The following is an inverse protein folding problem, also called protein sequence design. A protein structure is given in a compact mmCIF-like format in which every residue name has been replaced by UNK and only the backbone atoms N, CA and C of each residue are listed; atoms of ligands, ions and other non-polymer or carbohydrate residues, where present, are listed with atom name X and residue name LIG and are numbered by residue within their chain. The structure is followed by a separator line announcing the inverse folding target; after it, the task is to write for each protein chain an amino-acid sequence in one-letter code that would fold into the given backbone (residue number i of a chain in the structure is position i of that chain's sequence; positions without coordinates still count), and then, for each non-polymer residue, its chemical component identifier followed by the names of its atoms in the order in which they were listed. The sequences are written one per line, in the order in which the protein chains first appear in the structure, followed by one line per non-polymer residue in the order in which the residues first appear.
data_IF_628327540699
#
_entry.id   IF_628327540699
#
_cell.length_a   1.000
_cell.length_b   1.000
_cell.length_c   1.000
_cell.angle_alpha   90.00
_cell.angle_beta   90.00
_cell.angle_gamma   90.00
#
_symmetry.space_group_name_H-M   'P 1'
#
loop_
_entity.id
_entity.type
_entity.pdbx_description
1 polymer ?
#
# COMPACT_ATOMS: atom_id res chain seq x y z
N UNK A 1 -3.05 -23.70 8.76
CA UNK A 1 -2.63 -22.70 9.50
C UNK A 1 -1.77 -22.55 10.63
N UNK A 2 -0.57 -22.21 10.69
CA UNK A 2 -0.36 -21.67 12.08
C UNK A 2 0.25 -20.25 12.40
N UNK A 3 -0.10 -20.08 13.47
CA UNK A 3 -0.26 -18.44 14.47
C UNK A 3 1.62 -18.81 14.52
N UNK A 4 2.05 -17.09 14.30
CA UNK A 4 3.10 -16.95 14.72
C UNK A 4 3.34 -16.91 16.31
N UNK A 5 4.86 -17.64 16.67
CA UNK A 5 5.37 -17.95 17.69
C UNK A 5 5.59 -16.70 18.66
N UNK A 6 5.21 -17.00 19.79
CA UNK A 6 5.22 -16.18 21.06
C UNK A 6 7.36 -16.23 22.23
N UNK A 7 7.01 -15.03 22.89
CA UNK A 7 8.16 -15.16 23.60
C UNK A 7 9.40 -15.48 22.77
N UNK A 8 9.56 -14.62 21.36
CA UNK A 8 10.64 -14.46 20.86
C UNK A 8 11.44 -13.16 20.87
N UNK A 9 12.81 -13.20 20.24
CA UNK A 9 13.87 -12.05 20.27
C UNK A 9 13.28 -11.69 18.57
N UNK A 10 13.75 -10.47 18.48
CA UNK A 10 13.71 -10.03 17.21
C UNK A 10 13.91 -10.64 15.74
N UNK A 11 14.66 -11.55 16.17
CA UNK A 11 15.26 -12.20 14.46
C UNK A 11 14.31 -13.88 15.04
N UNK A 12 13.43 -14.05 15.85
CA UNK A 12 12.99 -15.10 16.28
C UNK A 12 13.53 -16.70 17.09
N UNK A 13 14.42 -16.18 17.56
CA UNK A 13 15.35 -16.97 18.34
C UNK A 13 13.89 -17.29 19.97
N UNK A 14 14.09 -18.60 20.04
CA UNK A 14 13.53 -18.34 21.38
C UNK A 14 13.65 -18.06 22.24
N UNK A 15 12.63 -17.02 23.54
CA UNK A 15 13.76 -16.78 24.78
C UNK A 15 12.50 -17.76 25.75
N UNK A 16 13.05 -17.76 27.04
CA UNK A 16 12.51 -18.08 28.26
C UNK A 16 10.89 -18.41 28.35
N UNK A 17 10.21 -17.51 27.68
CA UNK A 17 8.85 -17.93 27.42
C UNK A 17 8.24 -18.22 26.36
N UNK A 18 9.00 -18.69 25.40
CA UNK A 18 8.87 -19.51 23.85
C UNK A 18 7.50 -20.20 23.89
N UNK A 19 6.48 -20.14 23.27
CA UNK A 19 5.54 -20.80 22.72
C UNK A 19 5.67 -20.87 21.73
N UNK A 20 5.41 -21.83 21.04
CA UNK A 20 5.03 -22.34 19.63
C UNK A 20 3.51 -21.48 18.79
N UNK A 21 3.45 -21.28 17.89
CA UNK A 21 2.53 -21.03 17.37
C UNK A 21 1.44 -21.93 17.00
N UNK A 22 0.23 -22.06 16.99
CA UNK A 22 -0.73 -23.31 17.10
C UNK A 22 -1.09 -23.56 15.69
N UNK A 23 -1.26 -24.67 15.66
CA UNK A 23 -1.91 -25.00 14.64
C UNK A 23 -3.18 -25.26 14.52
N UNK A 24 -3.93 -24.00 13.20
CA UNK A 24 -5.52 -24.22 13.11
C UNK A 24 -5.86 -25.27 11.99
N UNK A 25 -5.85 -26.37 12.28
CA UNK A 25 -7.11 -27.35 10.99
C UNK A 25 -8.27 -27.08 10.66
N UNK A 26 -8.32 -27.05 9.48
CA UNK A 26 -10.02 -26.25 9.00
C UNK A 26 -10.40 -27.62 7.88
N UNK A 27 -11.12 -27.85 7.26
CA UNK A 27 -11.70 -27.88 6.45
C UNK A 27 -11.61 -27.32 4.83
N UNK A 28 -11.69 -25.97 5.37
CA UNK A 28 -11.50 -24.41 4.46
C UNK A 28 -10.59 -23.69 5.09
N UNK A 29 -9.60 -23.43 4.26
CA UNK A 29 -8.66 -21.93 4.78
C UNK A 29 -9.28 -20.66 3.80
N UNK A 30 -10.08 -20.02 4.44
CA UNK A 30 -10.35 -18.56 3.74
C UNK A 30 -9.58 -17.56 3.87
N UNK A 31 -8.99 -16.93 3.03
CA UNK A 31 -7.54 -15.79 2.84
C UNK A 31 -7.90 -14.92 2.21
N UNK A 32 -8.19 -13.40 2.99
CA UNK A 32 -8.94 -12.43 2.69
C UNK A 32 -7.81 -11.42 3.66
N UNK A 33 -6.45 -11.82 3.95
CA UNK A 33 -5.51 -10.78 4.34
C UNK A 33 -5.49 -10.15 3.60
N UNK A 34 -5.83 -9.37 2.70
CA UNK A 34 -5.29 -8.32 1.51
C UNK A 34 -3.99 -7.93 0.80
N UNK A 35 -3.80 -6.51 0.73
CA UNK A 35 -2.41 -6.58 -0.12
C UNK A 35 -1.20 -7.22 0.35
N UNK A 36 -0.77 -7.05 1.58
CA UNK A 36 0.40 -7.65 1.95
C UNK A 36 0.18 -8.76 3.01
N UNK A 37 -1.32 -9.44 3.10
CA UNK A 37 -0.98 -10.90 3.66
C UNK A 37 -0.06 -11.76 3.48
N UNK A 38 0.00 -12.46 4.93
CA UNK A 38 1.42 -13.23 4.93
C UNK A 38 0.74 -14.88 4.46
N UNK A 39 -0.23 -15.23 4.41
CA UNK A 39 -1.00 -16.05 3.65
C UNK A 39 -1.12 -15.86 2.69
N UNK A 40 -1.63 -14.98 2.24
CA UNK A 40 -1.26 -15.00 0.36
C UNK A 40 -0.27 -14.95 0.17
N UNK A 41 0.84 -14.09 0.38
CA UNK A 41 2.62 -13.94 0.02
C UNK A 41 3.24 -15.75 0.10
N UNK A 42 2.68 -15.96 0.98
CA UNK A 42 2.96 -17.65 0.86
C UNK A 42 2.74 -18.67 0.36
N UNK A 43 1.48 -18.62 -0.37
CA UNK A 43 0.77 -19.29 -1.38
C UNK A 43 1.51 -19.04 -2.63
N UNK A 44 1.29 -17.41 -3.32
CA UNK A 44 1.74 -16.69 -3.82
C UNK A 44 3.80 -17.57 -4.60
N UNK A 45 4.41 -17.95 -3.45
CA UNK A 45 5.58 -18.39 -3.11
C UNK A 45 5.46 -19.72 -3.66
N UNK A 46 4.64 -20.29 -3.60
CA UNK A 46 4.93 -21.95 -3.16
C UNK A 46 3.82 -22.50 -4.68
N UNK A 47 2.91 -21.45 -5.48
CA UNK A 47 2.44 -22.00 -6.56
C UNK A 47 2.31 -21.17 -7.61
N UNK A 48 3.22 -19.87 -7.63
CA UNK A 48 3.23 -18.74 -8.53
C UNK A 48 1.56 -17.88 -8.54
N UNK A 49 1.96 -17.50 -9.71
CA UNK A 49 0.69 -16.98 -10.66
C UNK A 49 -0.06 -17.90 -11.26
N UNK A 50 -0.82 -17.36 -11.74
CA UNK A 50 -1.78 -17.77 -12.82
C UNK A 50 -0.56 -17.32 -14.32
N UNK A 51 -0.28 -17.54 -15.45
CA UNK A 51 0.34 -17.42 -16.30
C UNK A 51 0.14 -15.90 -16.99
N UNK A 52 0.53 -15.28 -17.35
CA UNK A 52 0.10 -13.61 -17.90
C UNK A 52 0.11 -12.92 -16.84
N UNK A 53 -0.36 -12.91 -15.24
CA UNK A 53 -0.63 -12.73 -14.07
C UNK A 53 0.76 -11.96 -13.29
N UNK A 54 0.51 -10.49 -13.07
CA UNK A 54 1.47 -9.84 -12.22
C UNK A 54 1.20 -8.86 -11.40
N UNK A 55 2.14 -7.94 -10.48
CA UNK A 55 1.55 -7.39 -9.16
C UNK A 55 2.33 -5.83 -9.27
N UNK A 56 2.53 -5.78 -10.89
CA UNK A 56 3.14 -4.63 -10.43
C UNK A 56 2.96 -2.96 -9.85
N UNK A 57 1.55 -2.96 -10.27
CA UNK A 57 -0.07 -2.20 -10.34
C UNK A 57 -0.21 -1.85 -8.32
N UNK A 58 0.18 -0.85 -8.23
CA UNK A 58 -0.34 -0.92 -6.71
C UNK A 58 -0.25 0.88 -6.11
N UNK A 59 -1.09 1.29 -4.97
CA UNK A 59 -1.02 2.46 -4.61
C UNK A 59 -0.76 2.62 -3.25
N UNK A 60 0.14 3.65 -2.29
CA UNK A 60 -0.18 3.64 -0.62
C UNK A 60 -1.33 4.77 -0.03
N UNK A 61 -2.25 4.60 -0.18
CA UNK A 61 -3.09 5.74 0.92
C UNK A 61 -2.82 6.13 2.13
N UNK A 62 -2.93 7.68 2.18
CA UNK A 62 -2.35 7.90 3.17
C UNK A 62 -3.72 9.12 3.88
N UNK A 63 -4.73 8.22 4.85
CA UNK A 63 -5.93 9.20 5.37
C UNK A 63 -5.66 9.51 6.77
N UNK A 64 -6.65 10.74 7.04
CA UNK A 64 -6.67 11.32 8.08
C UNK A 64 -8.30 11.54 8.31
N UNK A 65 -8.37 11.39 9.38
CA UNK A 65 -9.51 12.02 10.18
C UNK A 65 -9.56 13.21 10.65
N UNK A 66 -10.37 14.14 10.30
CA UNK A 66 -10.12 15.31 11.19
C UNK A 66 -11.98 16.20 11.33
N UNK A 67 -11.72 17.00 12.57
CA UNK A 67 -12.68 17.68 12.91
C UNK A 67 -12.67 18.79 11.99
N UNK A 68 -13.51 19.40 11.38
CA UNK A 68 -13.82 20.66 10.87
C UNK A 68 -13.90 21.43 11.23
N UNK A 69 -13.33 23.00 11.09
CA UNK A 69 -13.69 24.11 11.56
C UNK A 69 -14.99 24.91 11.63
N UNK A 70 -15.14 25.24 12.27
CA UNK A 70 -16.91 26.02 12.51
C UNK A 70 -16.88 26.70 11.08
N UNK A 71 -16.05 27.31 10.70
CA UNK A 71 -16.17 27.98 9.70
C UNK A 71 -16.05 27.25 8.14
N UNK A 72 -16.36 26.33 8.32
CA UNK A 72 -16.64 24.73 7.26
C UNK A 72 -17.55 25.10 6.72
N UNK A 73 -18.04 25.29 4.92
CA UNK A 73 -19.33 25.44 4.40
C UNK A 73 -19.60 23.91 3.69
N UNK A 74 -18.88 23.03 4.12
CA UNK A 74 -19.33 21.62 3.26
C UNK A 74 -20.18 20.86 4.00
N UNK A 75 -21.09 20.39 3.52
CA UNK A 75 -22.03 19.69 3.55
C UNK A 75 -21.95 17.91 4.03
N UNK A 76 -22.02 17.75 5.09
CA UNK A 76 -22.38 16.10 5.18
C UNK A 76 -22.60 15.29 3.90
N UNK A 77 -22.45 14.15 3.72
CA UNK A 77 -22.45 13.84 2.37
C UNK A 77 -21.40 14.27 1.01
N UNK A 78 -20.83 15.18 1.29
CA UNK A 78 -19.91 15.80 0.43
C UNK A 78 -18.77 15.05 -0.35
N UNK A 79 -19.03 14.84 -1.15
CA UNK A 79 -17.23 13.94 -1.83
C UNK A 79 -16.55 14.71 -2.69
N UNK A 80 -15.40 14.91 -2.99
CA UNK A 80 -14.68 16.05 -3.68
C UNK A 80 -13.10 14.54 -4.26
N UNK A 81 -12.85 14.54 -4.37
CA UNK A 81 -11.88 13.67 -5.47
C UNK A 81 -10.64 14.76 -6.01
N UNK A 82 -9.35 14.48 -6.20
CA UNK A 82 -8.75 15.79 -6.61
C UNK A 82 -7.44 14.91 -7.46
N UNK A 83 -7.08 15.99 -8.87
CA UNK A 83 -5.94 15.19 -9.43
C UNK A 83 -4.99 16.09 -9.33
N UNK A 84 -3.69 15.70 -9.63
CA UNK A 84 -2.82 16.69 -10.33
C UNK A 84 -1.88 17.75 -8.97
N UNK A 85 -2.15 17.65 -8.09
CA UNK A 85 -1.83 18.61 -6.42
C UNK A 85 -1.52 17.24 -5.79
N UNK A 86 -0.21 17.60 -5.07
CA UNK A 86 0.60 18.66 -5.30
C UNK A 86 1.61 18.35 -6.38
N UNK A 87 1.81 16.85 -6.66
CA UNK A 87 2.18 16.32 -8.10
C UNK A 87 1.43 15.92 -9.43
N UNK A 88 1.61 15.95 -9.91
CA UNK A 88 0.52 15.88 -11.05
C UNK A 88 0.20 13.92 -10.80
N UNK A 89 0.87 12.99 -10.92
CA UNK A 89 0.63 11.34 -10.43
C UNK A 89 -0.14 11.42 -8.91
N UNK A 90 -0.48 12.32 -8.23
CA UNK A 90 -1.31 12.04 -6.74
C UNK A 90 -2.88 12.46 -7.23
N UNK A 91 -3.44 11.83 -6.33
CA UNK A 91 -4.93 11.41 -6.03
C UNK A 91 -5.36 11.70 -4.69
N UNK A 92 -6.08 12.69 -4.90
CA UNK A 92 -6.42 13.24 -3.50
C UNK A 92 -8.29 12.65 -3.39
N UNK A 93 -8.89 12.79 -2.15
CA UNK A 93 -9.89 12.31 -1.35
C UNK A 93 -10.18 13.33 -0.59
N UNK A 94 -11.57 14.23 -0.22
CA UNK A 94 -11.99 14.49 1.36
C UNK A 94 -13.97 14.06 1.08
N UNK A 95 -13.49 13.28 2.51
CA UNK A 95 -15.52 12.50 2.12
C UNK A 95 -15.96 13.53 3.94
N UNK A 96 -17.19 14.23 3.58
CA UNK A 96 -17.54 15.24 5.07
C UNK A 96 -18.81 14.15 5.55
N UNK A 97 -18.47 13.79 6.71
CA UNK A 97 -19.11 12.84 7.76
C UNK A 97 -19.93 13.80 8.21
N UNK A 98 -21.10 13.08 9.23
CA UNK A 98 -21.99 14.01 10.26
C UNK A 98 -21.08 14.66 11.43
N UNK A 99 -21.23 15.55 12.14
CA UNK A 99 -20.93 16.18 13.77
C UNK A 99 -19.51 17.02 12.88
N UNK A 100 -19.56 17.73 11.85
CA UNK A 100 -17.98 18.11 11.33
C UNK A 100 -16.80 17.45 11.28
N UNK A 101 -17.25 15.84 10.98
CA UNK A 101 -15.71 15.24 10.61
C UNK A 101 -15.54 15.06 8.97
N UNK A 102 -14.45 15.27 9.15
CA UNK A 102 -13.98 14.77 7.34
C UNK A 102 -13.04 13.53 7.42
N UNK A 103 -13.14 12.61 6.47
CA UNK A 103 -11.79 11.76 5.90
C UNK A 103 -11.62 12.12 4.65
N UNK A 104 -10.37 12.59 4.98
CA UNK A 104 -9.71 13.12 4.33
C UNK A 104 -8.19 12.21 3.92
N UNK A 105 -7.48 12.42 2.63
CA UNK A 105 -5.91 11.82 2.53
C UNK A 105 -5.55 11.40 0.79
N UNK A 106 -4.48 11.24 0.18
CA UNK A 106 -3.94 11.11 -0.65
C UNK A 106 -3.16 9.59 -1.02
N UNK A 107 -3.58 9.21 -2.52
CA UNK A 107 -2.92 7.98 -2.86
C UNK A 107 -1.39 8.82 -3.91
N UNK A 108 -0.89 7.61 -3.58
CA UNK A 108 0.86 7.47 -3.93
C UNK A 108 0.77 6.40 -4.60
N UNK A 109 0.91 6.59 -6.28
CA UNK A 109 0.71 5.57 -7.01
C UNK A 109 1.83 4.51 -7.18
N UNK A 110 2.10 3.52 -7.96
CA UNK A 110 3.48 2.48 -8.23
C UNK A 110 4.16 3.15 -9.34
N UNK A 111 3.32 4.17 -10.30
CA UNK A 111 3.62 4.73 -11.38
C UNK A 111 4.32 6.30 -11.25
N UNK A 112 4.63 6.68 -9.75
CA UNK A 112 5.07 7.79 -9.40
C UNK A 112 6.78 7.68 -8.95
N UNK A 113 7.52 7.54 -9.92
CA UNK A 113 8.86 7.06 -10.27
C UNK A 113 10.54 8.05 -9.21
N UNK A 114 9.03 9.02 -8.15
CA UNK A 114 10.16 10.06 -7.40
C UNK A 114 11.11 8.85 -6.70
N UNK A 115 12.51 8.78 -6.69
CA UNK A 115 13.13 8.14 -5.27
C UNK A 115 13.50 8.61 -3.53
N UNK A 116 12.27 10.33 -3.92
CA UNK A 116 11.92 10.81 -2.64
C UNK A 116 10.74 10.82 -2.12
N UNK A 117 9.60 9.85 -2.90
CA UNK A 117 8.06 9.51 -2.80
C UNK A 117 7.56 9.27 -1.26
N UNK A 118 7.94 10.41 -0.57
CA UNK A 118 7.02 10.24 0.93
C UNK A 118 5.64 10.62 0.74
N UNK A 119 5.13 9.96 1.31
CA UNK A 119 3.36 10.32 1.70
C UNK A 119 2.73 10.99 2.48
N UNK A 120 3.32 11.19 3.64
CA UNK A 120 3.41 12.18 4.65
C UNK A 120 3.30 13.84 4.01
N UNK A 121 4.33 14.25 3.33
CA UNK A 121 4.60 15.22 3.15
C UNK A 121 3.79 16.10 2.59
N UNK A 122 3.54 14.67 1.37
CA UNK A 122 2.79 15.67 0.09
C UNK A 122 1.03 15.93 0.75
N UNK A 123 0.73 14.76 1.39
CA UNK A 123 -0.62 14.75 2.18
C UNK A 123 -0.58 16.31 2.81
N UNK A 124 0.44 16.57 3.70
CA UNK A 124 0.57 17.96 4.35
C UNK A 124 0.25 19.17 3.32
N UNK A 125 0.77 18.86 2.06
CA UNK A 125 0.92 20.19 0.87
C UNK A 125 -0.75 19.83 0.52
N UNK A 126 -0.92 18.89 -0.04
CA UNK A 126 -1.94 18.70 -0.54
C UNK A 126 -3.74 18.91 0.04
N UNK A 127 -3.27 19.03 1.83
CA UNK A 127 -4.34 19.82 1.93
C UNK A 127 -4.55 21.15 2.08
N UNK A 128 -3.02 21.96 2.50
CA UNK A 128 -3.09 23.34 1.90
C UNK A 128 -3.36 23.81 0.49
N UNK A 129 -3.80 23.15 -0.15
CA UNK A 129 -4.35 23.47 -1.98
C UNK A 129 -5.11 24.53 -1.19
N UNK A 130 -5.15 25.58 -1.93
CA UNK A 130 -6.25 26.82 -1.33
C UNK A 130 -7.95 26.90 -1.34
N UNK A 131 -8.27 25.80 -2.26
CA UNK A 131 -9.71 25.63 -1.97
C UNK A 131 -9.94 24.67 -1.24
N UNK A 132 -9.28 23.20 -0.78
CA UNK A 132 -9.30 22.55 0.28
C UNK A 132 -9.10 23.34 1.75
N UNK A 133 -7.83 24.17 1.33
CA UNK A 133 -7.37 25.11 3.02
C UNK A 133 -8.74 25.99 3.61
N UNK A 134 -9.40 26.42 2.64
CA UNK A 134 -10.51 27.06 3.38
C UNK A 134 -11.13 26.73 4.02
N UNK A 135 -11.30 24.83 3.13
CA UNK A 135 -12.34 24.27 4.94
C UNK A 135 -11.51 23.64 5.67
N UNK A 136 -10.54 23.39 5.87
CA UNK A 136 -9.23 22.49 6.99
C UNK A 136 -9.03 23.47 7.82
N UNK A 137 -8.49 24.78 7.53
CA UNK A 137 -7.81 26.22 8.48
C UNK A 137 -8.19 26.09 10.28
N UNK A 138 -7.89 25.98 10.29
CA UNK A 138 -8.12 25.58 12.33
C UNK A 138 -8.83 24.54 12.15
N UNK A 139 -9.05 23.86 11.85
CA UNK A 139 -9.31 22.23 12.23
C UNK A 139 -8.23 21.50 12.70
N UNK A 140 -8.33 20.13 13.18
CA UNK A 140 -7.84 19.28 13.95
C UNK A 140 -8.04 18.09 13.71
N UNK A 141 -6.56 17.28 13.73
CA UNK A 141 -6.61 15.88 13.14
C UNK A 141 -6.87 14.80 14.71
N UNK A 142 -7.76 14.21 14.15
CA UNK A 142 -7.92 13.37 15.63
C UNK A 142 -7.37 11.76 15.16
N UNK A 143 -7.25 11.19 13.85
CA UNK A 143 -6.63 10.21 13.40
C UNK A 143 -5.70 9.91 12.30
N UNK A 144 -4.63 9.44 12.11
CA UNK A 144 -4.53 9.00 10.80
C UNK A 144 -4.03 8.01 10.66
N UNK A 145 -3.24 7.43 9.03
CA UNK A 145 -3.63 5.61 8.70
C UNK A 145 -2.60 5.82 7.75
N UNK A 146 -2.03 4.67 6.92
CA UNK A 146 -2.07 4.47 5.55
C UNK A 146 -2.20 2.99 5.31
N UNK A 147 -2.05 2.50 4.41
CA UNK A 147 -2.26 1.38 3.10
C UNK A 147 -2.35 1.39 2.42
N UNK A 148 -1.52 -0.02 2.13
CA UNK A 148 -1.31 0.16 0.31
C UNK A 148 -2.61 -0.59 -0.34
N UNK A 149 -2.79 -0.60 -1.61
CA UNK A 149 -3.81 -1.26 -2.50
C UNK A 149 -3.05 -1.86 -2.98
N UNK A 150 -3.43 -2.78 -3.93
CA UNK A 150 -2.99 -3.94 -4.65
C UNK A 150 -3.81 -3.45 -6.13
N UNK A 151 -3.72 -2.89 -6.83
CA UNK A 151 -4.27 -2.31 -8.05
C UNK A 151 -4.34 -2.95 -9.30
N UNK A 152 -3.21 -4.05 -9.48
CA UNK A 152 -3.31 -4.69 -10.82
C UNK A 152 -4.65 -5.70 -10.93
N UNK A 153 -5.71 -5.57 -10.02
CA UNK A 153 -6.96 -5.90 -10.33
C UNK A 153 -7.12 -7.35 -10.90
N UNK A 154 -7.61 -7.30 -12.33
CA UNK A 154 -7.62 -8.68 -12.52
C UNK A 154 -6.53 -9.30 -12.94
N UNK A 155 -5.67 -8.40 -13.69
CA UNK A 155 -4.11 -9.18 -14.49
C UNK A 155 -3.22 -9.51 -13.00
N UNK A 156 -3.23 -9.11 -11.63
CA UNK A 156 -3.10 -9.39 -10.47
C UNK A 156 -3.81 -10.40 -9.64
N UNK A 157 -4.26 -10.98 -10.83
CA UNK A 157 -5.32 -12.08 -9.57
C UNK A 157 -4.37 -13.56 -9.48
N UNK A 158 -4.54 -14.32 -8.43
CA UNK A 158 -3.73 -15.28 -8.21
C UNK A 158 -4.75 -16.49 -8.57
N UNK A 159 -4.24 -17.67 -7.86
CA UNK A 159 -4.96 -18.68 -8.05
C UNK A 159 -5.95 -18.71 -6.81
N UNK A 160 -7.44 -18.64 -7.30
CA UNK A 160 -8.45 -18.18 -6.53
C UNK A 160 -8.41 -19.74 -5.40
N UNK A 161 -8.02 -20.92 -6.21
CA UNK A 161 -8.83 -22.02 -5.03
C UNK A 161 -7.95 -23.33 -4.93
N UNK A 162 -7.65 -23.80 -3.97
CA UNK A 162 -6.51 -25.00 -4.12
C UNK A 162 -7.57 -25.75 -3.27
N UNK A 163 -6.57 -27.18 -3.10
CA UNK A 163 -7.23 -28.04 -2.05
C UNK A 163 -7.73 -27.59 -0.67
N UNK A 164 -8.51 -27.59 -0.10
CA UNK A 164 -8.63 -26.86 1.05
C UNK A 164 -8.46 -25.12 1.48
N UNK A 165 -8.52 -24.66 0.44
CA UNK A 165 -7.99 -22.82 0.50
C UNK A 165 -8.60 -22.52 -0.44
N UNK A 166 -9.41 -21.80 -0.60
CA UNK A 166 -9.88 -19.99 -1.17
C UNK A 166 -9.70 -18.93 -0.65
N UNK A 167 -9.33 -17.96 -2.11
CA UNK A 167 -8.98 -16.49 -2.02
C UNK A 167 -10.19 -15.77 -2.20
N UNK A 168 -10.39 -14.55 -1.30
CA UNK A 168 -11.56 -13.26 -1.20
C UNK A 168 -10.73 -11.66 -1.09
N UNK A 169 -11.67 -11.10 -1.30
CA UNK A 169 -10.93 -9.46 -1.31
C UNK A 169 -9.97 -8.98 -1.95
N UNK A 170 -9.75 -7.97 -1.64
CA UNK A 170 -8.27 -7.11 -2.70
C UNK A 170 -7.40 -8.29 -3.07
N UNK A 171 -6.96 -9.04 -2.00
CA UNK A 171 -5.68 -10.03 -2.20
C UNK A 171 -6.15 -11.17 -3.31
N UNK A 172 -7.55 -11.05 -3.85
CA UNK A 172 -7.95 -12.17 -5.15
C UNK A 172 -8.05 -11.14 -6.06
N UNK A 173 -7.57 -10.53 -6.82
CA UNK A 173 -7.35 -9.53 -7.78
C UNK A 173 -8.49 -8.75 -7.75
N UNK A 174 -9.81 -8.49 -6.89
CA UNK A 174 -11.32 -7.61 -7.43
C UNK A 174 -11.21 -6.48 -7.01
N UNK A 175 -10.09 -5.83 -7.15
CA UNK A 175 -10.05 -4.14 -7.02
C UNK A 175 -10.46 -3.39 -8.16
N UNK A 176 -11.30 -2.48 -8.85
CA UNK A 176 -11.70 -2.19 -9.85
C UNK A 176 -10.94 -0.16 -10.00
N UNK A 177 -9.96 -0.25 -10.56
CA UNK A 177 -9.56 1.05 -10.23
C UNK A 177 -10.09 1.95 -11.34
N UNK A 178 -10.84 1.02 -12.34
CA UNK A 178 -11.55 2.40 -13.22
C UNK A 178 -12.78 3.32 -12.73
N UNK A 179 -13.22 2.41 -11.78
CA UNK A 179 -14.61 3.18 -10.75
C UNK A 179 -14.06 3.65 -9.10
N UNK A 180 -12.84 3.38 -9.31
CA UNK A 180 -12.39 3.56 -7.70
C UNK A 180 -12.92 2.59 -6.02
N UNK A 181 -13.42 1.65 -6.85
CA UNK A 181 -14.33 0.25 -5.83
C UNK A 181 -13.32 -0.58 -5.38
N UNK A 182 -13.90 -1.14 -4.52
CA UNK A 182 -12.88 -2.46 -3.77
C UNK A 182 -13.88 -3.16 -2.77
N UNK A 183 -14.59 -2.20 -1.83
CA UNK A 183 -14.84 -2.43 -0.38
C UNK A 183 -16.13 -4.03 -1.38
N UNK A 184 -16.71 -2.73 -2.00
CA UNK A 184 -17.97 -3.67 -2.65
C UNK A 184 -17.69 -5.27 -3.35
N UNK A 185 -16.77 -5.13 -4.10
CA UNK A 185 -16.02 -5.85 -5.22
C UNK A 185 -15.56 -6.87 -3.85
N UNK A 186 -14.76 -7.00 -2.66
CA UNK A 186 -14.05 -7.77 -1.68
C UNK A 186 -15.28 -8.26 -1.28
N UNK A 187 -16.70 -7.47 -0.83
CA UNK A 187 -17.64 -8.49 -0.21
C UNK A 187 -18.18 -9.10 -1.25
N UNK A 188 -18.51 -8.72 -2.22
CA UNK A 188 -18.76 -9.70 -3.55
C UNK A 188 -18.55 -11.37 -3.29
N UNK A 189 -17.12 -11.11 -3.37
CA UNK A 189 -16.07 -12.11 -3.42
C UNK A 189 -16.38 -13.05 -2.45
N UNK A 190 -16.67 -12.69 -0.94
CA UNK A 190 -16.45 -13.62 0.31
C UNK A 190 -18.18 -13.95 0.27
N UNK A 191 -18.84 -13.16 -0.66
CA UNK A 191 -20.78 -13.77 -0.63
C UNK A 191 -20.60 -14.95 -1.53
N UNK A 192 -20.17 -14.47 -2.36
CA UNK A 192 -20.01 -15.63 -3.55
C UNK A 192 -19.42 -17.15 -3.27
N UNK A 193 -18.43 -17.14 -2.67
CA UNK A 193 -17.60 -18.07 -1.94
C UNK A 193 -18.54 -18.31 -0.91
N UNK A 194 -19.14 -17.76 0.31
CA UNK A 194 -19.92 -18.76 0.93
C UNK A 194 -21.17 -19.36 0.40
N UNK A 195 -21.63 -18.63 -0.62
CA UNK A 195 -22.69 -19.55 -1.03
C UNK A 195 -22.12 -20.72 -2.17
N UNK A 196 -20.72 -20.44 -2.34
CA UNK A 196 -20.68 -22.02 -3.13
C UNK A 196 -19.94 -23.19 -1.89
N UNK A 197 -19.57 -22.84 -1.12
CA UNK A 197 -19.12 -23.44 0.52
C UNK A 197 -20.88 -24.26 0.95
N UNK A 198 -21.63 -23.43 0.83
CA UNK A 198 -23.15 -23.72 1.24
C UNK A 198 -23.48 -25.06 0.37
N UNK A 199 -23.35 -24.77 -0.78
CA UNK A 199 -23.74 -25.86 -1.63
C UNK A 199 -22.99 -26.89 -1.83
N UNK A 200 -21.64 -26.98 -1.90
CA UNK A 200 -20.60 -27.78 -1.66
C UNK A 200 -20.84 -28.95 -0.38
N UNK A 201 -21.28 -28.28 0.94
CA UNK A 201 -22.10 -28.80 2.02
C UNK A 201 -23.06 -29.69 1.89
N UNK A 202 -24.27 -28.83 1.63
CA UNK A 202 -25.44 -29.34 1.39
C UNK A 202 -25.40 -30.25 0.57
N UNK A 203 -24.41 -30.97 -0.42
CA UNK A 203 -24.20 -31.77 -1.55
C UNK A 203 -23.19 -32.52 -0.77
N UNK A 204 -23.01 -32.41 0.09
CA UNK A 204 -21.86 -33.41 0.53
C UNK A 204 -20.61 -34.00 0.18
N UNK A 205 -19.96 -32.81 -0.17
CA UNK A 205 -19.32 -32.52 -1.35
C UNK A 205 -17.78 -31.96 -0.20
N UNK A 206 -16.36 -32.06 -0.63
CA UNK A 206 -15.41 -31.87 0.01
C UNK A 206 -14.92 -30.34 -0.65
N UNK A 207 -14.18 -29.41 0.10
CA UNK A 207 -13.25 -28.40 -0.62
C UNK A 207 -12.31 -28.43 -0.95
N UNK A 208 -12.22 -29.64 -2.02
CA UNK A 208 -11.54 -29.42 -2.86
C UNK A 208 -11.09 -28.67 -3.93
N UNK A 209 -9.82 -28.50 -4.77
CA UNK A 209 -9.60 -27.44 -5.47
C UNK A 209 -10.69 -27.72 -6.70
N UNK A 210 -10.97 -29.11 -7.40
CA UNK A 210 -12.33 -29.29 -8.21
C UNK A 210 -13.17 -28.67 -8.11
N UNK A 211 -13.87 -28.99 -6.61
CA UNK A 211 -15.10 -28.68 -6.48
C UNK A 211 -15.07 -26.97 -5.68
N UNK A 212 -14.35 -26.58 -5.65
CA UNK A 212 -14.05 -24.86 -5.48
C UNK A 212 -14.21 -24.46 -6.78
N UNK A 213 -13.36 -24.91 -7.77
CA UNK A 213 -13.32 -24.10 -9.30
C UNK A 213 -14.98 -24.28 -9.78
N UNK A 214 -15.55 -25.60 -9.68
CA UNK A 214 -16.70 -25.71 -10.33
C UNK A 214 -18.40 -24.57 -9.94
N UNK A 215 -17.73 -24.55 -8.03
CA UNK A 215 -18.69 -23.81 -7.69
C UNK A 215 -18.46 -22.24 -7.38
N UNK A 216 -17.18 -21.80 -6.56
CA UNK A 216 -16.63 -20.46 -6.46
C UNK A 216 -16.11 -20.02 -7.59
N UNK A 217 -15.09 -20.61 -7.96
CA UNK A 217 -14.50 -19.66 -9.32
C UNK A 217 -15.52 -19.51 -10.90
N UNK A 218 -16.22 -20.70 -11.06
CA UNK A 218 -17.17 -20.31 -11.60
C UNK A 218 -18.48 -19.54 -11.80
N UNK A 219 -18.92 -19.22 -10.51
CA UNK A 219 -19.35 -18.31 -10.08
C UNK A 219 -18.93 -16.81 -10.31
N UNK A 220 -17.86 -16.66 -9.63
CA UNK A 220 -17.58 -15.90 -9.90
C UNK A 220 -16.72 -14.91 -11.00
N UNK A 221 -16.31 -16.11 -12.25
CA UNK A 221 -16.36 -15.54 -13.74
C UNK A 221 -17.81 -14.93 -14.12
N UNK A 222 -18.95 -15.56 -13.56
CA UNK A 222 -20.38 -14.99 -14.56
C UNK A 222 -20.53 -14.27 -13.54
N UNK A 223 -20.22 -13.56 -12.69
CA UNK A 223 -20.72 -12.49 -11.88
C UNK A 223 -20.04 -11.01 -12.17
N UNK A 224 -21.23 -10.05 -12.14
CA UNK A 224 -21.14 -8.44 -12.52
C UNK A 224 -19.48 -8.15 -12.12
N UNK A 225 -18.95 -8.46 -10.80
CA UNK A 225 -17.69 -8.48 -10.67
C UNK A 225 -16.84 -8.90 -11.97
N UNK A 226 -16.60 -9.75 -12.15
CA UNK A 226 -15.67 -10.40 -13.48
C UNK A 226 -15.85 -9.49 -14.63
N UNK A 227 -16.78 -9.47 -15.15
CA UNK A 227 -17.73 -8.11 -15.88
C UNK A 227 -16.65 -7.01 -16.02
N UNK A 228 -17.20 -6.11 -14.68
CA UNK A 228 -16.63 -5.07 -14.33
C UNK A 228 -14.90 -5.11 -14.25
N UNK A 229 -14.13 -6.35 -13.74
CA UNK A 229 -12.96 -6.44 -13.92
C UNK A 229 -12.17 -6.45 -15.48
N UNK A 230 -12.96 -6.98 -16.20
CA UNK A 230 -12.62 -7.23 -17.81
C UNK A 230 -12.49 -5.36 -17.86
N UNK A 231 -13.53 -4.86 -18.19
CA UNK A 231 -13.78 -3.23 -18.47
C UNK A 231 -12.23 -2.59 -17.79
N UNK A 232 -12.45 -2.94 -16.45
CA UNK A 232 -11.18 -1.90 -15.71
C UNK A 232 -9.41 -2.53 -16.07
N UNK A 233 -9.36 -3.86 -16.72
CA UNK A 233 -8.27 -4.25 -16.60
C UNK A 233 -7.31 -3.85 -17.37
N UNK A 234 -7.15 -2.81 -18.05
CA UNK A 234 -6.25 -1.97 -18.63
C UNK A 234 -6.13 -0.52 -18.78
N UNK A 235 -7.19 0.43 -17.47
CA UNK A 235 -7.66 1.55 -17.44
C UNK A 235 -6.44 1.87 -17.25
N UNK A 236 -5.30 1.35 -16.11
CA UNK A 236 -4.14 2.10 -15.76
C UNK A 236 -2.66 2.04 -16.72
N UNK A 237 -2.90 1.67 -17.81
CA UNK A 237 -1.94 1.34 -18.62
C UNK A 237 -1.46 2.49 -19.16
N UNK A 238 -2.48 3.65 -19.19
CA UNK A 238 -1.97 4.91 -20.09
C UNK A 238 -0.41 5.75 -18.52
N UNK A 239 -1.13 5.52 -17.58
CA UNK A 239 -0.47 6.10 -16.63
C UNK A 239 1.43 5.81 -16.46
N UNK A 240 1.36 4.90 -17.26
CA UNK A 240 3.24 4.27 -17.29
C UNK A 240 3.79 5.31 -18.28
N UNK A 241 3.09 6.07 -18.82
CA UNK A 241 3.34 7.17 -19.72
C UNK A 241 3.35 8.66 -19.48
N UNK A 242 2.37 8.73 -18.12
CA UNK A 242 2.63 9.44 -17.02
C UNK A 242 1.04 10.46 -17.19
N UNK A 243 0.83 10.99 -16.69
CA UNK A 243 -0.22 11.74 -16.39
C UNK A 243 -1.54 11.94 -17.38
N UNK A 244 -1.22 12.78 -18.49
CA UNK A 244 -2.08 13.05 -19.38
C UNK A 244 -2.37 11.35 -20.07
N UNK A 245 -1.37 10.99 -20.44
CA UNK A 245 -1.95 9.94 -21.24
C UNK A 245 -2.71 8.83 -20.29
N UNK A 246 -2.29 8.80 -19.23
CA UNK A 246 -3.21 7.82 -18.17
C UNK A 246 -5.09 8.41 -18.11
N UNK A 247 -4.67 10.04 -17.89
CA UNK A 247 -6.36 10.49 -18.28
C UNK A 247 -7.13 9.74 -19.37
N UNK A 248 -6.26 10.38 -20.48
CA UNK A 248 -7.19 10.09 -21.66
C UNK A 248 -7.38 8.39 -22.05
N UNK A 249 -5.99 7.86 -21.76
CA UNK A 249 -6.90 6.39 -21.66
C UNK A 249 -7.36 5.62 -20.59
N UNK A 250 -7.92 6.10 -19.73
CA UNK A 250 -9.05 5.88 -18.57
C UNK A 250 -10.21 6.01 -19.05
N UNK A 251 -10.06 7.24 -19.68
CA UNK A 251 -11.38 8.01 -20.26
C UNK A 251 -12.14 6.87 -21.28
N UNK A 252 -10.71 6.76 -21.94
CA UNK A 252 -11.02 5.74 -23.20
C UNK A 252 -11.35 4.28 -23.19
N UNK A 253 -10.83 4.02 -22.07
CA UNK A 253 -11.29 2.44 -21.21
C UNK A 253 -12.68 2.63 -21.22
N UNK A 254 -13.21 3.67 -20.30
CA UNK A 254 -14.69 3.71 -19.86
C UNK A 254 -15.62 4.15 -20.37
N UNK A 255 -14.96 4.38 -21.96
CA UNK A 255 -16.42 4.92 -22.70
C UNK A 255 -16.36 3.56 -23.51
N UNK A 256 -15.30 3.05 -24.00
CA UNK A 256 -15.55 2.17 -24.90
C UNK A 256 -16.11 0.49 -23.70
N UNK A 257 -15.81 0.42 -22.64
CA UNK A 257 -16.03 -0.70 -22.27
C UNK A 257 -15.06 -1.64 -21.80
N UNK A 258 -14.38 -1.07 -21.85
CA UNK A 258 -12.80 -2.19 -22.03
C UNK A 258 -12.14 -2.63 -23.73
N UNK A 259 -12.86 -2.17 -24.16
CA UNK A 259 -12.85 -2.56 -25.67
C UNK A 259 -11.31 -1.55 -26.37
N UNK A 260 -11.30 -0.74 -25.97
CA UNK A 260 -9.81 0.03 -26.37
C UNK A 260 -9.07 0.52 -25.16
N UNK A 261 -8.02 0.89 -24.90
CA UNK A 261 -6.89 0.90 -23.87
C UNK A 261 -5.60 1.34 -24.38
N UNK A 262 -5.57 2.47 -23.81
CA UNK A 262 -3.92 3.01 -23.88
C UNK A 262 -3.06 2.13 -24.33
N UNK A 263 -1.37 2.43 -24.57
CA UNK A 263 -0.55 1.36 -24.57
C UNK A 263 0.07 1.48 -23.43
N UNK A 264 0.59 0.62 -22.66
CA UNK A 264 1.68 0.88 -21.38
C UNK A 264 1.52 -0.53 -20.73
N UNK A 265 2.62 -0.94 -20.39
CA UNK A 265 3.10 -2.07 -19.50
C UNK A 265 3.47 -1.77 -18.03
N UNK A 266 2.78 -1.63 -16.83
CA UNK A 266 3.46 -1.72 -15.50
C UNK A 266 4.77 -2.74 -15.36
N UNK A 267 6.02 -1.71 -15.25
CA UNK A 267 7.04 -2.39 -14.73
C UNK A 267 7.60 -2.70 -12.80
N UNK A 268 8.27 -3.77 -13.12
CA UNK A 268 8.20 -3.56 -11.50
C UNK A 268 9.41 -1.85 -10.65
N UNK A 269 9.23 -1.68 -9.75
CA UNK A 269 9.77 -0.63 -9.14
C UNK A 269 11.40 -0.03 -9.45
N UNK A 270 12.24 -1.56 -9.61
CA UNK A 270 13.72 -1.11 -9.98
C UNK A 270 13.92 -0.72 -11.04
N UNK A 271 12.75 -0.84 -12.31
CA UNK A 271 12.61 -0.42 -13.75
C UNK A 271 12.08 1.28 -13.97
N UNK A 272 11.28 1.62 -13.04
CA UNK A 272 10.69 2.83 -12.80
C UNK A 272 10.97 3.73 -12.06
N UNK A 273 11.97 3.29 -11.04
CA UNK A 273 12.57 4.35 -10.01
C UNK A 273 13.96 4.61 -10.35
N UNK A 274 14.08 6.23 -11.37
CA UNK A 274 15.52 7.30 -11.27
C UNK A 274 16.35 6.92 -10.18
N UNK A 275 17.39 7.16 -10.68
CA UNK A 275 18.50 7.52 -9.15
C UNK A 275 18.09 9.29 -9.23
N UNK A 276 18.56 9.28 -8.00
CA UNK A 276 18.63 10.46 -7.45
C UNK A 276 19.12 11.37 -8.24
N UNK A 277 20.46 11.30 -8.71
CA UNK A 277 20.58 12.17 -9.66
C UNK A 277 20.06 12.76 -10.84
N UNK A 278 19.61 11.37 -11.59
CA UNK A 278 19.01 12.14 -12.38
C UNK A 278 17.70 12.80 -12.27
N UNK A 279 16.66 12.11 -11.30
CA UNK A 279 15.65 12.76 -10.86
C UNK A 279 15.74 14.25 -10.75
N UNK A 280 16.56 14.82 -9.76
CA UNK A 280 17.07 15.70 -9.79
C UNK A 280 17.70 16.74 -10.37
N UNK A 281 18.47 16.59 -11.68
CA UNK A 281 18.79 16.82 -12.73
C UNK A 281 19.00 18.11 -13.04
N UNK A 282 19.51 19.15 -12.73
CA UNK A 282 19.18 20.74 -13.28
C UNK A 282 18.28 21.86 -12.14
N UNK A 283 17.89 20.68 -10.96
CA UNK A 283 17.67 21.57 -9.74
C UNK A 283 18.47 21.10 -8.60
N UNK A 284 18.81 20.53 -8.00
CA UNK A 284 20.06 20.04 -7.21
C UNK A 284 21.62 19.59 -7.76
N UNK A 285 22.15 19.86 -8.03
CA UNK A 285 23.61 19.69 -7.93
C UNK A 285 23.92 18.45 -7.28
N UNK A 286 25.00 17.75 -7.92
CA UNK A 286 25.45 16.00 -7.66
C UNK A 286 26.23 16.13 -6.43
N UNK A 287 27.38 16.94 -6.14
CA UNK A 287 27.68 17.26 -5.09
C UNK A 287 26.93 17.37 -3.79
N UNK A 288 25.51 18.51 -3.77
CA UNK A 288 24.90 18.79 -2.81
C UNK A 288 24.03 17.45 -2.71
N UNK A 289 23.54 16.25 -3.59
CA UNK A 289 22.95 15.54 -3.09
C UNK A 289 23.91 14.35 -2.28
N UNK A 290 25.23 13.96 -3.19
CA UNK A 290 26.11 13.30 -2.38
C UNK A 290 26.46 13.89 -1.11
N UNK A 291 26.04 15.43 -0.23
CA UNK A 291 25.82 15.56 0.34
C UNK A 291 24.68 15.44 1.85
N UNK A 292 23.90 15.18 1.35
CA UNK A 292 22.80 15.29 1.81
C UNK A 292 22.55 14.00 2.14
N UNK A 293 23.15 13.02 0.95
CA UNK A 293 22.87 11.57 1.18
C UNK A 293 23.69 11.28 2.58
N UNK A 294 24.84 11.48 2.74
CA UNK A 294 25.99 11.36 4.10
C UNK A 294 25.40 11.96 5.34
N UNK A 295 25.12 13.11 4.75
CA UNK A 295 24.30 13.72 6.49
C UNK A 295 22.93 13.06 7.12
N UNK A 296 22.20 12.85 6.38
CA UNK A 296 20.87 12.07 6.43
C UNK A 296 21.38 10.44 6.65
N UNK A 297 22.24 9.72 6.05
CA UNK A 297 22.72 8.12 6.38
C UNK A 297 23.03 8.43 8.00
N UNK A 298 24.00 9.48 8.11
CA UNK A 298 24.93 9.82 9.66
C UNK A 298 24.00 9.91 10.58
N UNK A 299 22.91 10.68 10.34
CA UNK A 299 22.05 10.96 10.99
C UNK A 299 20.82 9.94 11.68
N UNK A 300 20.69 9.39 10.73
CA UNK A 300 19.25 7.67 10.20
C UNK A 300 18.59 8.76 9.96
N UNK A 301 18.10 9.72 9.01
CA UNK A 301 16.86 10.68 8.98
C UNK A 301 16.54 9.69 7.55
N UNK A 302 15.53 10.24 6.77
CA UNK A 302 15.26 9.74 5.28
C UNK A 302 15.61 11.02 4.90
N UNK A 303 16.13 10.86 3.34
CA UNK A 303 16.57 11.71 2.31
C UNK A 303 14.89 12.94 1.68
N UNK A 304 14.00 12.17 1.99
CA UNK A 304 12.98 13.21 1.25
C UNK A 304 12.90 15.01 2.00
N UNK A 305 12.91 15.11 3.19
CA UNK A 305 12.98 16.44 3.69
C UNK A 305 14.20 17.34 2.99
N UNK A 306 15.17 17.14 2.92
CA UNK A 306 16.34 17.49 2.74
C UNK A 306 16.47 17.79 1.13
N UNK A 307 15.97 16.64 0.44
CA UNK A 307 15.59 16.62 -1.54
C UNK A 307 14.95 17.62 -1.64
N UNK A 308 13.43 17.75 -0.93
CA UNK A 308 12.51 18.64 -1.39
C UNK A 308 12.92 20.25 -1.00
N UNK A 309 13.41 20.26 0.14
CA UNK A 309 13.77 21.12 0.91
C UNK A 309 14.91 22.00 -0.14
N UNK A 310 16.18 20.90 -0.35
CA UNK A 310 16.91 21.85 -1.88
C UNK A 310 15.98 21.71 -3.10
N UNK A 311 14.92 21.10 -3.36
CA UNK A 311 14.73 21.15 -5.10
C UNK A 311 13.62 22.46 -4.82
N UNK A 312 13.63 23.49 -3.54
CA UNK A 312 12.55 24.35 -3.75
C UNK A 312 11.36 24.01 -3.23
N UNK A 313 11.03 23.04 -2.47
CA UNK A 313 9.48 22.43 -1.60
C UNK A 313 9.35 23.70 -0.89
N UNK A 314 7.89 24.08 -0.60
CA UNK A 314 7.90 25.19 0.29
C UNK A 314 7.94 24.67 1.41
N UNK A 315 8.07 24.91 2.96
CA UNK A 315 8.00 24.46 3.72
C UNK A 315 6.64 23.75 4.86
N UNK A 316 6.37 22.99 5.39
CA UNK A 316 4.98 22.89 6.09
C UNK A 316 5.64 23.31 7.33
N UNK A 317 4.85 24.47 7.90
CA UNK A 317 4.97 25.17 8.86
C UNK A 317 3.59 24.26 10.07
N UNK A 318 3.97 23.75 11.20
CA UNK A 318 3.28 23.35 11.87
C UNK A 318 2.34 23.87 12.96
N UNK A 319 0.86 23.68 12.58
CA UNK A 319 0.18 24.42 13.71
C UNK A 319 -0.09 23.46 14.86
N UNK A 320 0.27 22.54 15.25
CA UNK A 320 0.48 21.49 15.99
C UNK A 320 -1.12 21.39 16.10
N UNK A 321 -2.15 21.18 15.46
CA UNK A 321 -3.41 20.82 15.59
C UNK A 321 -3.91 20.05 14.22
N UNK A 322 -3.30 20.38 12.57
CA UNK A 322 -3.91 19.76 11.76
C UNK A 322 -2.76 19.57 10.44
N UNK A 323 -1.86 20.95 10.84
CA UNK A 323 -0.28 20.55 10.25
C UNK A 323 0.29 20.43 11.38
N UNK A 324 1.03 19.13 11.58
CA UNK A 324 1.59 18.52 12.22
C UNK A 324 3.16 17.30 12.15
N UNK A 325 3.80 17.09 13.09
CA UNK A 325 4.87 16.07 12.64
C UNK A 325 4.61 14.73 12.33
N UNK A 326 4.99 14.09 11.44
CA UNK A 326 4.82 12.80 10.96
C UNK A 326 4.79 11.68 12.21
N UNK A 327 5.30 12.01 13.19
CA UNK A 327 5.96 11.28 14.55
C UNK A 327 4.74 11.75 15.90
N UNK A 328 4.17 13.17 15.62
CA UNK A 328 2.79 13.55 16.49
C UNK A 328 1.77 12.91 16.02
N UNK A 329 1.51 12.88 14.14
CA UNK A 329 0.70 12.31 13.87
C UNK A 329 0.00 10.90 14.11
N UNK A 330 1.48 10.20 14.40
CA UNK A 330 1.40 8.74 15.08
C UNK A 330 1.35 8.31 15.96
N UNK A 331 1.02 9.56 17.09
CA UNK A 331 1.18 9.59 18.55
C UNK A 331 -0.56 9.95 18.68
N UNK A 332 -0.83 10.71 17.77
CA UNK A 332 -2.81 10.93 17.75
C UNK A 332 -3.74 10.08 17.57
N UNK A 333 -2.81 9.47 16.26
CA UNK A 333 -3.60 8.53 15.76
C UNK A 333 -3.65 7.12 16.36
N UNK A 334 -3.65 6.97 17.79
CA UNK A 334 -3.68 5.61 18.29
C UNK A 334 -2.76 4.49 18.83
N UNK A 335 -1.84 5.00 18.11
CA UNK A 335 -0.19 4.10 17.82
C UNK A 335 -1.15 3.09 19.11
N UNK A 336 -0.99 1.23 18.75
CA UNK A 336 -0.43 0.20 19.11
C UNK A 336 0.69 0.13 18.88
N UNK A 337 1.72 -0.07 20.08
CA UNK A 337 2.75 -0.99 19.36
C UNK A 337 2.76 -2.13 19.29
N UNK A 338 3.94 -2.55 18.80
CA UNK A 338 4.16 -4.24 18.68
C UNK A 338 4.69 -4.72 20.05
N UNK A 339 4.19 -5.25 20.29
CA UNK A 339 4.09 -6.19 21.76
C UNK A 339 5.69 -7.17 21.71
N UNK A 340 6.13 -7.01 22.84
CA UNK A 340 7.40 -7.87 22.77
C UNK A 340 7.17 -9.58 22.50
N UNK A 341 8.27 -10.14 22.40
CA UNK A 341 7.94 -11.60 22.86
C UNK A 341 7.74 -12.01 21.26
N UNK A 342 7.82 -11.01 19.80
CA UNK A 342 7.71 -11.49 18.77
C UNK A 342 8.71 -11.41 17.61
N UNK A 343 9.02 -11.66 16.53
CA UNK A 343 10.23 -11.57 15.73
C UNK A 343 9.47 -10.25 15.03
N UNK A 344 10.42 -9.25 13.97
CA UNK A 344 10.77 -8.57 13.47
C UNK A 344 9.16 -8.98 12.20
N UNK A 345 8.68 -7.70 11.46
CA UNK A 345 8.02 -8.92 10.65
C UNK A 345 8.41 -8.27 8.97
N UNK A 346 9.51 -6.95 9.11
CA UNK A 346 10.12 -6.42 7.89
C UNK A 346 11.42 -7.18 8.32
N UNK A 347 11.84 -7.59 7.39
CA UNK A 347 13.33 -7.96 7.10
C UNK A 347 13.83 -7.93 5.63
N UNK A 348 15.36 -7.69 6.24
CA UNK A 348 16.49 -7.33 4.68
C UNK A 348 16.84 -8.47 5.08
N UNK A 349 16.85 -9.86 4.19
CA UNK A 349 17.62 -10.80 4.01
C UNK A 349 19.16 -10.31 2.93
N UNK A 350 19.56 -9.72 2.57
CA UNK A 350 20.53 -9.29 1.54
C UNK A 350 20.79 -7.48 2.23
N UNK A 351 21.34 -7.55 3.60
CA UNK A 351 22.42 -6.28 3.62
C UNK A 351 23.16 -5.87 2.80
N UNK A 352 24.07 -6.65 2.39
CA UNK A 352 24.94 -6.13 1.20
C UNK A 352 24.56 -5.66 0.37
N UNK A 353 23.24 -6.01 -0.49
CA UNK A 353 22.95 -5.41 -1.47
C UNK A 353 22.11 -3.74 -1.03
N UNK A 354 21.09 -4.04 0.47
CA UNK A 354 21.12 -3.02 0.43
C UNK A 354 21.74 -1.74 0.62
N UNK A 355 23.43 -2.31 1.32
CA UNK A 355 23.97 -1.36 1.39
C UNK A 355 24.53 -0.27 0.43
N UNK A 356 24.42 -0.71 -0.75
CA UNK A 356 24.46 -0.38 -2.33
C UNK A 356 23.78 0.05 -2.89
N UNK A 357 22.15 0.06 -2.36
CA UNK A 357 21.52 0.73 -2.64
C UNK A 357 21.17 2.43 -2.59
N UNK A 358 21.53 3.09 -4.15
CA UNK A 358 21.64 4.24 -4.20
C UNK A 358 20.04 4.93 -3.70
N UNK A 359 18.67 4.54 -3.85
CA UNK A 359 17.40 4.97 -3.71
C UNK A 359 17.15 4.25 -2.68
N UNK A 360 17.39 4.76 -1.33
CA UNK A 360 16.26 3.76 0.09
C UNK A 360 15.09 4.26 0.12
N UNK A 361 14.23 3.83 -0.82
CA UNK A 361 12.58 4.41 -1.19
C UNK A 361 11.89 3.12 -0.44
N UNK A 362 11.83 2.21 0.31
CA UNK A 362 11.56 1.99 1.20
C UNK A 362 11.83 2.68 2.82
N UNK A 363 12.91 3.43 2.87
CA UNK A 363 12.72 4.29 4.18
C UNK A 363 12.09 5.80 3.27
N UNK A 364 11.94 6.37 2.36
CA UNK A 364 11.69 7.35 2.20
C UNK A 364 9.75 7.26 1.58
N UNK A 365 9.37 6.40 1.40
CA UNK A 365 7.83 5.79 1.57
C UNK A 365 7.17 5.68 2.75
N UNK A 366 7.78 5.01 3.79
CA UNK A 366 7.97 4.72 5.01
C UNK A 366 6.52 4.89 5.84
N UNK A 367 5.76 5.06 5.49
CA UNK A 367 4.40 5.65 6.37
C UNK A 367 4.68 5.35 7.79
N UNK A 368 4.90 4.64 8.30
CA UNK A 368 5.63 4.64 10.05
C UNK A 368 6.43 5.62 10.31
N UNK A 369 7.75 6.08 9.84
CA UNK A 369 8.68 6.17 9.97
C UNK A 369 9.44 4.86 10.52
N UNK A 370 9.16 4.09 10.38
CA UNK A 370 9.68 2.52 10.97
C UNK A 370 10.63 1.66 10.38
N UNK A 371 11.02 2.42 9.00
CA UNK A 371 12.50 1.80 8.39
C UNK A 371 13.22 3.28 8.22
N UNK A 372 14.89 3.23 8.65
CA UNK A 372 15.52 4.44 8.52
C UNK A 372 16.97 3.65 8.15
N UNK A 373 17.27 5.02 7.68
CA UNK A 373 18.76 4.43 7.15
C UNK A 373 19.47 4.03 8.67
N UNK A 374 20.94 3.61 8.16
CA UNK A 374 21.49 2.58 9.46
C UNK A 374 23.15 3.59 9.15
N UNK A 375 23.40 4.45 10.07
CA UNK A 375 23.98 4.90 10.44
C UNK A 375 25.48 3.94 10.33
N UNK A 376 25.59 2.87 10.90
CA UNK A 376 26.44 1.98 10.70
C UNK A 376 27.26 1.53 9.42
N UNK A 377 26.25 1.85 8.20
CA UNK A 377 26.40 1.17 7.55
C UNK A 377 25.34 -0.01 7.03
N UNK A 378 25.27 -0.65 5.71
CA UNK A 378 24.35 -2.16 6.00
C UNK A 378 23.18 -1.91 5.11
N UNK A 379 22.26 -2.73 5.70
CA UNK A 379 20.48 -2.59 5.66
C UNK A 379 20.03 -1.65 6.14
N UNK A 380 18.74 -0.80 5.94
CA UNK A 380 18.11 0.03 6.80
C UNK A 380 17.78 -0.84 7.92
N UNK A 381 17.52 0.05 9.55
CA UNK A 381 17.07 -0.47 10.42
C UNK A 381 15.76 -0.06 10.29
N UNK A 382 14.90 -1.37 11.03
CA UNK A 382 13.45 -1.85 10.85
C UNK A 382 12.95 -1.28 12.59
N UNK A 383 12.15 -0.60 12.85
CA UNK A 383 11.56 -0.18 14.10
C UNK A 383 10.05 -0.71 13.76
N UNK A 384 9.67 -1.65 14.35
CA UNK A 384 8.70 -2.18 14.67
C UNK A 384 7.65 -1.76 15.36
N UNK A 385 7.41 -1.13 16.25
CA UNK A 385 6.67 -0.25 16.96
C UNK A 385 6.49 0.71 16.37
N UNK A 386 6.87 1.56 15.14
CA UNK A 386 6.03 2.46 14.46
C UNK A 386 5.44 1.97 13.24
N UNK A 387 5.71 0.18 12.79
CA UNK A 387 4.81 0.47 11.82
C UNK A 387 3.61 -0.29 11.84
N UNK A 388 3.11 0.75 11.08
CA UNK A 388 1.84 0.35 10.64
C UNK A 388 0.99 -0.38 9.87
N UNK A 389 1.65 -1.54 9.47
CA UNK A 389 1.04 -2.19 8.38
C UNK A 389 0.77 -2.13 7.08
N UNK A 390 1.26 -0.59 6.94
CA UNK A 390 0.80 -0.26 5.26
C UNK A 390 1.53 -1.04 4.16
N UNK A 391 2.27 -1.75 4.39
CA UNK A 391 2.88 -2.72 3.56
C UNK A 391 3.73 -2.21 2.16
N UNK A 392 3.68 -0.78 2.11
CA UNK A 392 4.22 0.22 1.03
C UNK A 392 5.75 -0.39 0.68
N UNK A 393 6.25 -0.47 2.11
CA UNK A 393 7.97 -0.45 1.87
C UNK A 393 7.66 -1.55 0.48
N UNK A 394 6.94 -2.67 1.38
CA UNK A 394 6.98 -4.10 0.10
C UNK A 394 7.00 -4.18 -1.10
N UNK A 395 6.52 -3.07 -1.81
CA UNK A 395 5.92 -2.74 -3.56
C UNK A 395 7.01 -2.33 -3.86
N UNK A 396 7.95 -1.50 -3.09
CA UNK A 396 8.38 -0.21 -3.55
C UNK A 396 10.10 -0.30 -4.04
N UNK A 397 10.49 -1.43 -3.41
CA UNK A 397 11.60 -2.00 -3.50
C UNK A 397 12.88 -0.97 -4.64
N UNK A 398 13.60 -0.56 -4.95
CA UNK A 398 14.62 0.25 -6.51
C UNK A 398 15.39 -1.46 -6.37
N UNK A 399 15.13 -2.32 -6.11
CA UNK A 399 16.07 -3.21 -6.11
C UNK A 399 15.51 -4.73 -6.23
N UNK A 400 15.70 -5.40 -6.82
CA UNK A 400 15.60 -7.11 -7.44
C UNK A 400 16.46 -8.00 -6.99
N UNK A 401 15.37 -8.71 -6.83
CA UNK A 401 16.03 -10.27 -6.02
C UNK A 401 16.11 -10.98 -7.32
N UNK A 402 17.55 -11.58 -7.35
CA UNK A 402 18.24 -12.17 -8.30
C UNK A 402 17.84 -13.07 -8.50
N UNK A 403 17.00 -13.74 -7.75
CA UNK A 403 16.31 -15.03 -8.69
C UNK A 403 15.03 -15.01 -8.87
N UNK A 404 13.93 -13.81 -8.49
CA UNK A 404 12.88 -13.46 -9.05
C UNK A 404 12.94 -11.73 -9.14
N UNK A 405 13.38 -11.46 -10.53
CA UNK A 405 13.02 -9.75 -10.76
C UNK A 405 11.84 -9.07 -9.89
N UNK A 406 10.61 -9.64 -9.97
CA UNK A 406 9.23 -9.13 -9.85
C UNK A 406 9.59 -8.87 -8.41
N UNK A 407 10.23 -9.34 -7.20
CA UNK A 407 10.61 -9.41 -5.92
C UNK A 407 11.64 -7.89 -5.28
N UNK A 408 11.34 -7.79 -4.60
CA UNK A 408 12.32 -6.91 -3.58
C UNK A 408 13.09 -7.36 -2.95
N UNK A 409 14.17 -6.68 -2.17
CA UNK A 409 15.04 -7.38 -1.51
C UNK A 409 14.53 -7.36 0.47
N UNK A 410 12.91 -6.64 0.28
CA UNK A 410 12.33 -6.80 1.75
C UNK A 410 11.43 -7.76 1.67
N UNK A 411 11.09 -8.29 2.98
CA UNK A 411 10.61 -9.51 3.44
C UNK A 411 9.47 -8.99 3.93
N UNK A 412 8.14 -8.97 4.21
CA UNK A 412 6.75 -8.32 4.49
C UNK A 412 6.52 -10.13 5.38
N UNK A 413 6.87 -10.10 6.76
CA UNK A 413 6.25 -11.22 7.38
C UNK A 413 4.70 -11.33 8.33
N UNK A 414 4.63 -12.11 8.87
CA UNK A 414 3.20 -12.42 10.00
C UNK A 414 4.10 -11.62 11.25
N UNK A 415 3.93 -10.87 11.92
CA UNK A 415 4.12 -10.42 13.06
C UNK A 415 3.40 -9.55 13.63
N UNK A 416 3.25 -9.12 14.94
CA UNK A 416 2.85 -8.35 15.94
C UNK A 416 3.06 -6.59 15.46
N UNK A 417 1.79 -6.46 15.92
CA UNK A 417 1.19 -4.24 15.48
C UNK A 417 0.21 -4.35 14.47
N UNK A 418 0.14 -3.61 13.89
CA UNK A 418 -0.89 -3.13 12.92
C UNK A 418 -2.23 -2.58 13.09
N UNK A 419 -2.27 -2.18 13.57
CA UNK A 419 -3.82 -1.06 13.15
C UNK A 419 -3.74 0.19 14.01
N UNK A 420 -3.79 1.08 12.95
CA UNK A 420 -3.44 2.26 13.03
C UNK A 420 -4.71 3.21 12.79
N UNK A 421 -5.11 4.07 13.68
CA UNK A 421 -6.51 5.14 13.69
C UNK A 421 -7.42 3.97 14.22
N UNK A 422 -7.84 4.73 15.80
CA UNK A 422 -8.94 4.02 16.35
C UNK A 422 -10.47 4.66 16.04
N UNK A 423 -10.52 5.17 14.80
CA UNK A 423 -11.75 5.77 14.16
C UNK A 423 -11.49 5.19 13.08
N UNK A 424 -11.01 3.96 12.64
CA UNK A 424 -10.66 3.44 11.07
C UNK A 424 -11.38 2.46 10.57
#
# INVERSE_FOLDING_TARGET
MRLIDQGVDRRGRPEPGYLSGMDIVSRLTVVGDGPVGAVGQQLDRELGLPPDHERNDWAVGMKMVVDLPESCALEPGTVIHTLGYPEPELFGFLYVMPDRVASLGIFVPSWFDSPVRTSYRYLQHWMRHPYLWRHLEGGRLRSWGAKSLQESGRRGEPWLAGDGFARIGEGSGSTNVLTGSGVDEAWATGCQLAEAVAELWRAGKECTRANLEAAYVARRRRSWVDEESRIAERARDGFQRGFIPGLLGMALTGLTRGRLAWPGRSVPPHEGIAALEEFHAGRIPPDRIARIRRECRASGRPLHDALMDAAGWPPVEYDGRLLVSHQDALLLGGKVQAPAGYADHVVFPFPELCAECGAPVCVEICSGQAITPNPGGGAPLFDREKCVHCGACLWNCSQSFPEDPHRGLLVFRAGAGGLHSAEN
#
